data_IF_407202620770
#
_entry.id   IF_407202620770
#
_cell.length_a   1.000
_cell.length_b   1.000
_cell.length_c   1.000
_cell.angle_alpha   90.00
_cell.angle_beta   90.00
_cell.angle_gamma   90.00
#
_symmetry.space_group_name_H-M   'P 1'
#
loop_
_entity.id
_entity.type
_entity.pdbx_description
1 polymer ?
#
# COMPACT_ATOMS: atom_id res chain seq x y z
N UNK A 1 6.41 23.67 11.29
CA UNK A 1 6.10 23.95 10.01
C UNK A 1 5.33 22.92 9.28
N UNK A 2 3.96 23.25 8.60
CA UNK A 2 3.55 21.64 8.10
C UNK A 2 4.29 21.72 6.51
N UNK A 3 4.44 20.80 6.81
CA UNK A 3 5.04 20.07 5.19
C UNK A 3 4.09 20.62 4.24
N UNK A 4 4.31 20.97 3.27
CA UNK A 4 3.50 20.88 1.79
C UNK A 4 3.27 19.34 1.37
N UNK A 5 2.48 18.74 1.54
CA UNK A 5 2.74 17.44 0.49
C UNK A 5 2.43 17.94 -0.63
N UNK A 6 3.43 17.62 -1.55
CA UNK A 6 3.74 17.98 -3.23
C UNK A 6 3.44 16.74 -3.90
N UNK A 7 4.22 15.42 -3.17
CA UNK A 7 4.22 14.02 -3.88
C UNK A 7 3.12 12.99 -3.18
N UNK A 8 2.46 12.25 -3.23
CA UNK A 8 2.10 11.11 -2.66
C UNK A 8 3.18 10.33 -1.72
N UNK A 9 4.50 10.36 -2.11
CA UNK A 9 5.34 9.93 -0.80
C UNK A 9 6.10 10.97 -0.06
N UNK A 10 5.15 11.80 0.04
CA UNK A 10 5.68 12.83 0.80
C UNK A 10 3.72 12.31 2.47
N UNK A 11 2.93 11.68 1.71
CA UNK A 11 1.84 11.27 2.49
C UNK A 11 2.79 10.17 3.55
N UNK A 12 2.18 10.58 5.22
CA UNK A 12 2.44 9.65 5.40
C UNK A 12 2.07 8.32 5.59
N UNK A 13 0.44 8.70 5.58
CA UNK A 13 -0.24 6.87 4.94
C UNK A 13 0.82 5.99 3.68
N UNK A 14 0.85 6.73 3.35
CA UNK A 14 1.89 6.30 2.22
C UNK A 14 3.46 5.29 2.33
N UNK A 15 3.63 6.39 3.19
CA UNK A 15 5.13 5.48 3.86
C UNK A 15 5.06 4.39 4.88
N UNK A 16 4.16 4.47 5.84
CA UNK A 16 3.46 3.34 6.77
C UNK A 16 3.31 2.44 5.51
N UNK A 17 2.12 2.39 4.24
CA UNK A 17 2.02 1.35 3.92
C UNK A 17 3.19 0.94 2.89
N UNK A 18 4.45 1.62 2.36
CA UNK A 18 5.76 0.93 2.34
C UNK A 18 6.46 -0.01 3.14
N UNK A 19 6.22 0.45 4.57
CA UNK A 19 7.08 -0.31 5.42
C UNK A 19 5.92 -1.17 5.93
N UNK A 20 4.66 -1.24 5.64
CA UNK A 20 4.32 -2.57 5.87
C UNK A 20 4.34 -3.70 5.12
N UNK A 21 4.22 -3.05 3.42
CA UNK A 21 4.86 -3.73 2.37
C UNK A 21 6.11 -4.78 2.42
N UNK A 22 6.93 -3.97 2.99
CA UNK A 22 8.59 -4.71 3.24
C UNK A 22 8.16 -5.54 4.16
N UNK A 23 7.86 -5.38 4.89
CA UNK A 23 7.41 -6.52 6.36
C UNK A 23 6.91 -7.49 6.04
N UNK A 24 5.91 -7.48 5.37
CA UNK A 24 5.09 -8.27 4.61
C UNK A 24 5.78 -9.58 3.27
N UNK A 25 6.86 -8.61 2.80
CA UNK A 25 7.49 -9.15 1.65
C UNK A 25 8.91 -9.90 2.83
N UNK A 26 9.25 -9.73 3.64
CA UNK A 26 10.00 -10.32 4.61
C UNK A 26 9.74 -11.79 5.48
N UNK A 27 8.44 -11.59 5.92
CA UNK A 27 7.84 -12.69 6.13
C UNK A 27 7.80 -13.88 5.60
N UNK A 28 6.58 -12.85 4.56
CA UNK A 28 6.15 -14.29 3.51
C UNK A 28 7.45 -14.76 2.60
N UNK A 29 8.38 -14.19 2.63
CA UNK A 29 9.85 -14.95 1.88
C UNK A 29 10.66 -15.88 2.78
N UNK A 30 10.26 -16.31 4.20
CA UNK A 30 11.28 -17.16 4.68
C UNK A 30 9.72 -18.74 5.17
N UNK A 31 10.42 -19.29 5.85
CA UNK A 31 9.83 -20.88 6.02
C UNK A 31 8.68 -21.21 5.42
N UNK A 32 7.58 -22.00 5.84
CA UNK A 32 6.81 -22.75 5.32
C UNK A 32 5.96 -21.76 4.49
N UNK A 33 6.05 -20.74 4.56
CA UNK A 33 5.05 -19.19 4.12
C UNK A 33 5.82 -19.45 2.71
N UNK A 34 7.02 -19.10 2.46
CA UNK A 34 7.56 -19.09 1.48
C UNK A 34 7.33 -19.89 0.13
N UNK A 35 6.36 -21.22 0.90
CA UNK A 35 5.86 -22.30 0.11
C UNK A 35 4.93 -22.65 -0.67
N UNK A 36 4.10 -21.44 0.22
CA UNK A 36 2.71 -21.46 0.22
C UNK A 36 2.96 -20.17 -1.08
N UNK A 37 2.61 -20.47 -2.49
CA UNK A 37 2.69 -19.59 -3.53
C UNK A 37 0.97 -18.94 -3.88
N UNK A 38 -0.01 -19.50 -3.39
CA UNK A 38 -1.16 -18.45 -3.34
C UNK A 38 -1.40 -18.00 -2.36
N UNK A 39 -1.28 -18.29 -1.17
CA UNK A 39 -1.69 -17.78 0.15
C UNK A 39 -0.17 -16.19 0.34
N UNK A 40 0.68 -16.53 -0.30
CA UNK A 40 1.96 -15.22 -0.10
C UNK A 40 2.00 -14.48 -0.97
N UNK A 41 1.23 -14.87 -2.50
CA UNK A 41 0.80 -13.65 -3.44
C UNK A 41 -0.55 -12.91 -3.25
N UNK A 42 -1.14 -13.83 -2.88
CA UNK A 42 -2.32 -12.64 -2.49
C UNK A 42 -2.10 -11.65 -1.30
N UNK A 43 -1.28 -11.99 -0.28
CA UNK A 43 -1.13 -11.03 1.03
C UNK A 43 0.18 -10.11 0.27
N UNK A 44 0.73 -10.21 -0.70
CA UNK A 44 1.54 -9.15 -1.30
C UNK A 44 1.52 -8.45 -2.32
N UNK A 45 0.31 -8.95 -2.90
CA UNK A 45 -1.00 -8.07 -3.59
C UNK A 45 -1.17 -7.20 -3.72
N UNK A 46 -2.23 -7.52 -2.17
CA UNK A 46 -2.93 -6.84 -1.33
C UNK A 46 -2.31 -5.69 -0.51
N UNK A 47 -0.75 -5.67 0.03
CA UNK A 47 -0.15 -5.25 0.62
C UNK A 47 0.18 -3.79 -0.26
N UNK A 48 0.44 -4.43 -1.80
CA UNK A 48 1.00 -3.35 -2.79
C UNK A 48 0.14 -2.76 -3.50
N UNK A 49 -1.54 -2.95 -3.01
CA UNK A 49 -2.64 -2.46 -3.50
C UNK A 49 -2.71 -0.97 -2.67
N UNK A 50 -2.56 -1.35 -1.60
CA UNK A 50 -2.90 0.14 -0.46
C UNK A 50 -2.27 1.15 -0.91
N UNK A 51 -0.71 0.81 -1.54
CA UNK A 51 -0.07 1.78 -1.83
C UNK A 51 0.22 2.61 -2.80
N UNK A 52 -0.47 1.98 -4.05
CA UNK A 52 -1.19 2.28 -5.43
C UNK A 52 -2.54 3.41 -5.15
N UNK A 53 -3.86 2.72 -4.79
CA UNK A 53 -4.71 3.55 -4.32
C UNK A 53 -4.10 4.67 -3.39
N UNK A 54 -2.96 4.92 -2.48
CA UNK A 54 -2.95 6.04 -1.97
C UNK A 54 -2.12 7.04 -3.62
N UNK A 55 -1.69 6.10 -4.18
CA UNK A 55 -1.13 7.45 -5.11
C UNK A 55 -1.95 7.53 -6.05
N UNK A 56 -3.22 6.62 -6.31
CA UNK A 56 -3.90 7.35 -7.38
C UNK A 56 -4.97 8.11 -6.55
N UNK A 57 -4.94 8.42 -5.65
CA UNK A 57 -6.36 8.83 -4.42
C UNK A 57 -5.63 10.46 -4.39
N UNK A 58 -4.02 10.47 -4.37
CA UNK A 58 -3.17 11.89 -4.12
C UNK A 58 -3.12 12.35 -5.45
N UNK A 59 -2.99 11.96 -6.53
CA UNK A 59 -3.18 12.15 -8.15
C UNK A 59 -4.40 12.64 -8.49
N UNK A 60 -5.95 12.22 -7.93
CA UNK A 60 -6.97 12.70 -8.48
C UNK A 60 -7.76 13.89 -7.59
N UNK A 61 -7.02 14.52 -6.62
CA UNK A 61 -7.09 15.52 -6.30
C UNK A 61 -8.23 16.01 -5.15
N UNK A 62 -9.27 15.40 -5.36
CA UNK A 62 -10.30 15.40 -4.69
C UNK A 62 -10.60 14.72 -2.92
N UNK A 63 -11.09 15.17 -2.00
CA UNK A 63 -11.21 14.39 -1.15
C UNK A 63 -12.15 13.13 -1.11
N UNK A 64 -13.15 12.94 -1.76
CA UNK A 64 -14.06 12.11 -2.15
C UNK A 64 -13.85 10.94 -2.95
N UNK A 65 -12.81 11.31 -4.02
CA UNK A 65 -12.37 10.42 -5.13
C UNK A 65 -11.02 9.82 -3.99
N UNK A 66 -10.17 10.34 -3.32
CA UNK A 66 -9.58 9.64 -1.99
C UNK A 66 -10.06 8.70 -1.55
N UNK A 67 -11.04 8.95 -0.87
CA UNK A 67 -11.65 7.45 -0.16
C UNK A 67 -12.61 6.66 -1.20
N UNK A 68 -12.67 6.95 -1.95
CA UNK A 68 -13.31 6.05 -3.04
C UNK A 68 -11.95 4.67 -4.11
N UNK A 69 -10.71 5.42 -4.32
CA UNK A 69 -9.44 4.89 -4.12
C UNK A 69 -8.95 3.85 -2.81
N UNK A 70 -9.32 4.00 -1.51
CA UNK A 70 -9.55 2.93 -1.10
C UNK A 70 -10.24 1.81 -0.64
N UNK A 71 -11.35 2.05 -1.51
CA UNK A 71 -12.22 0.78 -1.65
C UNK A 71 -11.20 -0.69 -2.42
N UNK A 72 -11.02 -1.41 -1.70
CA UNK A 72 -9.93 -2.86 -1.59
C UNK A 72 -11.03 -3.46 -2.42
N UNK A 73 -10.27 -3.24 -4.06
CA UNK A 73 -10.87 -4.96 -4.65
C UNK A 73 -9.55 -5.64 -4.07
N UNK A 74 -10.01 -6.63 -2.86
CA UNK A 74 -9.44 -7.89 -3.05
C UNK A 74 -9.65 -9.16 -4.39
#
# INVERSE_FOLDING_TARGET
MSKSVRRFEDLIAWQRARELSKRIYQITGKGAFARDYGLRDQIRRSAVSVMSNLAEGFERGSRLEFRASLKIHC
#
